data_IF_831790499786
#
_entry.id   IF_831790499786
#
_cell.length_a   1.000
_cell.length_b   1.000
_cell.length_c   1.000
_cell.angle_alpha   90.00
_cell.angle_beta   90.00
_cell.angle_gamma   90.00
#
_symmetry.space_group_name_H-M   'P 1'
#
loop_
_entity.id
_entity.type
_entity.pdbx_description
1 polymer ?
#
# COMPACT_ATOMS: atom_id res chain seq x y z
N UNK A 1 1.77 -5.40 82.26
CA UNK A 1 1.00 -5.99 81.20
C UNK A 1 0.71 -4.88 80.41
N UNK A 2 1.52 -4.82 79.39
CA UNK A 2 1.40 -3.60 78.40
C UNK A 2 0.86 -4.50 76.51
N UNK A 3 -0.62 -4.02 76.06
CA UNK A 3 -0.95 -4.38 74.81
C UNK A 3 -0.20 -3.52 73.64
N UNK A 4 0.83 -3.96 72.99
CA UNK A 4 1.50 -2.94 72.08
C UNK A 4 0.58 -3.50 70.66
N UNK A 5 -0.35 -2.64 70.51
CA UNK A 5 -0.86 -3.11 69.18
C UNK A 5 -0.27 -2.81 67.84
N UNK A 6 -0.27 -3.61 67.00
CA UNK A 6 0.52 -3.58 65.70
C UNK A 6 -0.36 -2.36 64.85
N UNK A 7 -0.15 -0.85 64.75
CA UNK A 7 -0.84 -0.59 63.52
C UNK A 7 -0.36 -0.67 61.86
N UNK A 8 -0.96 -1.95 61.79
CA UNK A 8 -0.39 -2.05 59.79
C UNK A 8 -0.73 -0.47 58.84
N UNK A 9 0.32 0.16 58.56
CA UNK A 9 -0.04 1.52 57.95
C UNK A 9 -0.49 0.94 56.29
N UNK A 10 -2.42 1.26 56.42
CA UNK A 10 -2.90 1.20 55.46
C UNK A 10 -2.21 2.35 54.31
N UNK A 11 -1.75 1.72 53.63
CA UNK A 11 -1.13 2.69 52.15
C UNK A 11 -2.50 3.01 51.43
N UNK A 12 -2.49 4.51 51.79
CA UNK A 12 -4.06 4.93 51.14
C UNK A 12 -3.84 4.59 49.57
N UNK A 13 -5.34 3.85 48.97
CA UNK A 13 -5.46 2.98 48.30
C UNK A 13 -5.32 4.17 46.77
N UNK A 14 -5.55 5.27 47.31
CA UNK A 14 -5.27 7.19 46.26
C UNK A 14 -3.86 6.61 45.74
N UNK A 15 -2.90 6.21 46.36
CA UNK A 15 -1.25 6.50 45.38
C UNK A 15 -1.58 5.60 44.79
N UNK A 16 -2.03 4.42 44.91
CA UNK A 16 -2.39 3.11 43.98
C UNK A 16 -2.76 3.17 42.44
N UNK A 17 -3.81 4.11 42.61
CA UNK A 17 -4.92 4.64 41.58
C UNK A 17 -4.20 5.84 41.01
N UNK A 18 -3.27 6.29 41.60
CA UNK A 18 -2.26 7.62 40.99
C UNK A 18 -1.32 6.77 39.60
N UNK A 19 -1.21 5.53 40.00
CA UNK A 19 0.06 4.92 39.61
C UNK A 19 -0.47 4.26 38.09
N UNK A 20 -1.65 4.13 38.60
CA UNK A 20 -2.36 3.51 37.53
C UNK A 20 -3.26 4.50 36.68
N UNK A 21 -3.03 5.87 36.97
CA UNK A 21 -3.43 7.03 35.68
C UNK A 21 -1.95 7.86 34.90
N UNK A 22 -0.91 7.06 35.54
CA UNK A 22 0.06 7.91 34.91
C UNK A 22 0.77 6.70 34.00
N UNK A 23 0.58 5.34 34.16
CA UNK A 23 0.37 4.45 33.02
C UNK A 23 -0.51 4.46 32.09
N UNK A 24 -1.29 4.74 32.25
CA UNK A 24 -2.75 4.92 31.16
C UNK A 24 -2.19 6.02 30.14
N UNK A 25 -1.99 7.32 31.17
CA UNK A 25 -1.49 8.45 30.03
C UNK A 25 -0.23 8.12 29.69
N UNK A 26 0.67 7.94 29.93
CA UNK A 26 1.58 7.28 29.31
C UNK A 26 1.86 6.45 28.41
N UNK A 27 0.74 5.33 28.30
CA UNK A 27 -0.01 4.59 27.18
C UNK A 27 -0.76 5.37 26.46
N UNK A 28 -1.50 6.01 26.50
CA UNK A 28 -2.18 7.00 25.35
C UNK A 28 -1.41 7.78 24.71
N UNK A 29 -0.45 8.66 25.14
CA UNK A 29 0.74 9.46 24.61
C UNK A 29 1.67 8.29 23.84
N UNK A 30 2.23 7.74 24.25
CA UNK A 30 2.88 6.69 23.52
C UNK A 30 1.99 6.29 22.31
N UNK A 31 0.73 6.02 22.18
CA UNK A 31 0.02 5.28 20.88
C UNK A 31 -0.21 7.07 20.31
N UNK A 32 -0.35 7.69 20.27
CA UNK A 32 -0.27 9.15 19.14
C UNK A 32 0.73 9.19 19.06
N UNK A 33 2.19 9.27 19.88
CA UNK A 33 3.38 9.85 18.90
C UNK A 33 3.70 8.33 17.68
N UNK A 34 3.21 7.20 18.04
CA UNK A 34 3.69 6.28 17.63
C UNK A 34 2.50 5.95 15.79
N UNK A 35 1.61 7.06 15.76
CA UNK A 35 0.52 7.38 15.40
C UNK A 35 0.19 8.12 14.32
N UNK A 36 1.32 9.33 14.72
CA UNK A 36 1.52 10.37 13.95
C UNK A 36 2.84 10.35 13.09
N UNK A 37 3.55 9.23 13.57
CA UNK A 37 5.07 8.87 13.31
C UNK A 37 4.59 8.31 12.01
N UNK A 38 3.42 6.74 12.03
CA UNK A 38 3.23 6.38 10.88
C UNK A 38 2.60 7.11 9.98
N UNK A 39 1.66 7.78 10.29
CA UNK A 39 0.90 8.96 8.97
C UNK A 39 1.90 9.62 8.54
N UNK A 40 2.80 9.73 9.21
CA UNK A 40 4.01 10.35 8.07
C UNK A 40 4.68 10.16 6.93
N UNK A 41 5.09 8.04 7.64
CA UNK A 41 5.44 7.69 6.77
C UNK A 41 5.27 6.97 5.80
N UNK A 42 3.83 7.19 5.75
CA UNK A 42 2.85 6.54 4.94
C UNK A 42 2.82 7.54 3.59
N UNK A 43 3.08 9.05 3.54
CA UNK A 43 2.65 9.88 2.82
C UNK A 43 3.41 9.81 1.63
N UNK A 44 4.75 9.23 1.88
CA UNK A 44 5.81 8.49 0.47
C UNK A 44 5.22 7.19 -0.40
N UNK A 45 4.34 6.68 0.26
CA UNK A 45 3.89 5.48 -0.11
C UNK A 45 2.26 6.21 -1.19
N UNK A 46 1.47 6.86 -0.98
CA UNK A 46 0.12 7.82 -0.92
C UNK A 46 0.96 8.86 -2.27
N UNK A 47 2.40 9.29 -2.05
CA UNK A 47 2.85 10.09 -3.39
C UNK A 47 3.35 8.94 -4.57
N UNK A 48 3.34 7.93 -4.73
CA UNK A 48 3.64 6.51 -5.29
C UNK A 48 2.29 6.51 -6.24
N UNK A 49 1.13 6.24 -5.61
CA UNK A 49 0.01 5.96 -5.85
C UNK A 49 -0.97 7.30 -6.77
N UNK A 50 -0.62 8.22 -6.08
CA UNK A 50 -0.64 9.90 -6.84
C UNK A 50 -0.01 10.18 -8.44
N UNK A 51 1.39 9.76 -8.06
CA UNK A 51 2.20 9.45 -9.08
C UNK A 51 1.52 9.14 -10.21
N UNK A 52 1.59 7.48 -10.00
CA UNK A 52 0.40 6.69 -10.72
C UNK A 52 -0.30 7.17 -11.38
N UNK A 53 -1.40 7.77 -11.21
CA UNK A 53 -2.52 8.51 -11.03
C UNK A 53 -2.86 9.51 -12.17
N UNK A 54 -1.67 10.14 -11.77
CA UNK A 54 -1.18 11.21 -12.83
C UNK A 54 -0.33 10.64 -14.28
N UNK A 55 0.25 10.08 -14.14
CA UNK A 55 0.73 9.06 -15.69
C UNK A 55 -0.40 8.77 -16.20
N UNK A 56 -1.17 7.40 -15.68
CA UNK A 56 -2.51 7.14 -16.20
C UNK A 56 -3.28 8.41 -17.14
N UNK A 57 -3.33 9.31 -15.71
CA UNK A 57 -4.22 10.68 -16.80
C UNK A 57 -3.44 11.47 -17.77
N UNK A 58 -2.15 11.44 -17.89
CA UNK A 58 -1.61 11.78 -18.52
C UNK A 58 -1.34 10.88 -19.82
N UNK A 59 -1.78 9.88 -19.96
CA UNK A 59 -2.16 8.84 -20.99
C UNK A 59 -2.95 8.73 -21.90
N UNK A 60 -3.86 9.37 -21.11
CA UNK A 60 -5.35 9.48 -21.81
C UNK A 60 -5.16 10.54 -22.34
N UNK A 61 -4.83 12.39 -21.57
CA UNK A 61 -4.68 13.16 -22.17
C UNK A 61 -3.76 13.14 -23.68
N UNK A 62 -2.40 12.80 -23.60
CA UNK A 62 -1.52 12.47 -24.37
C UNK A 62 -2.90 12.07 -25.81
N UNK A 63 -3.35 10.64 -25.80
CA UNK A 63 -4.23 10.78 -26.34
C UNK A 63 -5.43 10.75 -27.41
N UNK A 64 -5.74 12.10 -26.59
CA UNK A 64 -6.87 12.80 -27.27
C UNK A 64 -6.04 14.05 -27.60
N UNK A 65 -4.97 15.30 -27.23
CA UNK A 65 -4.50 16.06 -27.62
C UNK A 65 -3.78 15.44 -28.64
N UNK A 66 -2.76 14.61 -28.05
CA UNK A 66 -1.43 14.44 -29.61
C UNK A 66 -1.17 13.04 -30.17
N UNK A 67 -2.59 12.12 -29.96
CA UNK A 67 -1.85 10.48 -30.19
C UNK A 67 -2.53 10.45 -31.63
N UNK A 68 -3.64 10.86 -31.98
CA UNK A 68 -3.80 10.73 -33.55
C UNK A 68 -2.62 10.46 -34.56
N UNK A 69 -1.49 11.53 -35.01
CA UNK A 69 -0.42 11.23 -36.15
C UNK A 69 0.30 10.08 -35.69
N UNK A 70 -0.03 9.95 -34.08
CA UNK A 70 1.01 8.71 -33.61
C UNK A 70 0.68 7.52 -34.21
N UNK A 71 -0.93 7.24 -34.49
CA UNK A 71 -1.39 5.95 -34.74
C UNK A 71 -1.09 5.28 -35.87
N UNK A 72 -0.59 3.83 -35.47
CA UNK A 72 -0.37 2.93 -36.61
C UNK A 72 -1.67 2.11 -37.11
N UNK A 73 -2.16 2.39 -38.34
CA UNK A 73 -3.35 1.31 -38.81
C UNK A 73 -3.33 0.05 -39.01
N UNK A 74 -2.83 -0.98 -37.78
CA UNK A 74 -2.76 -2.31 -37.91
C UNK A 74 -4.03 -2.71 -38.84
N UNK A 75 -4.12 -3.80 -39.56
CA UNK A 75 -4.96 -4.59 -40.06
C UNK A 75 -5.77 -5.18 -38.68
N UNK A 76 -7.32 -5.19 -39.19
CA UNK A 76 -8.42 -5.40 -37.94
C UNK A 76 -8.31 -6.95 -37.34
N UNK A 77 -7.45 -8.03 -37.91
CA UNK A 77 -7.55 -9.40 -37.94
C UNK A 77 -5.88 -9.19 -36.67
N UNK A 78 -5.36 -8.52 -36.91
CA UNK A 78 -3.91 -8.68 -35.69
C UNK A 78 -4.64 -7.39 -34.59
N UNK A 79 -5.23 -6.20 -34.72
CA UNK A 79 -5.63 -5.55 -33.87
C UNK A 79 -6.86 -6.09 -33.20
N UNK A 80 -7.50 -7.07 -33.41
CA UNK A 80 -8.42 -8.00 -32.41
C UNK A 80 -7.76 -8.43 -31.90
N UNK A 81 -6.51 -9.60 -32.21
CA UNK A 81 -6.26 -10.05 -31.86
C UNK A 81 -4.94 -9.93 -30.31
N UNK A 82 -4.29 -8.54 -30.83
CA UNK A 82 -3.79 -7.78 -29.91
C UNK A 82 -4.16 -7.64 -28.98
N UNK A 83 -5.69 -7.15 -28.89
CA UNK A 83 -6.74 -6.65 -28.15
C UNK A 83 -7.02 -7.68 -27.19
N UNK A 84 -7.30 -8.76 -27.77
CA UNK A 84 -7.77 -9.95 -26.70
C UNK A 84 -7.09 -10.11 -26.14
N UNK A 85 -5.45 -10.64 -26.64
CA UNK A 85 -4.61 -11.06 -25.71
C UNK A 85 -4.24 -9.88 -24.61
N UNK A 86 -4.25 -8.37 -24.74
CA UNK A 86 -4.14 -7.36 -23.64
C UNK A 86 -5.18 -7.84 -22.69
N UNK A 87 -7.07 -7.84 -23.02
CA UNK A 87 -7.83 -8.27 -22.10
C UNK A 87 -7.37 -9.83 -21.17
N UNK A 88 -6.95 -10.23 -22.15
CA UNK A 88 -6.46 -11.65 -21.10
C UNK A 88 -5.61 -11.29 -19.95
N UNK A 89 -4.26 -10.85 -20.25
CA UNK A 89 -3.31 -10.31 -19.32
C UNK A 89 -3.58 -9.45 -18.43
N UNK A 90 -4.93 -8.70 -18.54
CA UNK A 90 -5.21 -7.46 -17.69
C UNK A 90 -5.95 -8.38 -17.03
N UNK A 91 -6.97 -9.39 -17.29
CA UNK A 91 -7.76 -9.70 -16.25
C UNK A 91 -7.27 -10.83 -15.57
N UNK A 92 -5.73 -11.57 -16.27
CA UNK A 92 -4.83 -12.74 -15.21
C UNK A 92 -4.20 -11.47 -14.36
N UNK A 93 -3.62 -10.30 -14.62
CA UNK A 93 -2.86 -9.18 -13.88
C UNK A 93 -3.70 -9.14 -12.42
N UNK A 94 -4.94 -9.09 -12.35
CA UNK A 94 -5.47 -8.75 -11.12
C UNK A 94 -5.16 -10.00 -10.23
N UNK A 95 -5.41 -10.93 -10.10
CA UNK A 95 -5.28 -12.16 -9.43
C UNK A 95 -3.83 -12.21 -9.02
N UNK A 96 -2.66 -12.26 -10.28
CA UNK A 96 -1.39 -12.41 -10.11
C UNK A 96 -0.87 -10.95 -9.09
N UNK A 97 -1.01 -10.01 -9.57
CA UNK A 97 -0.82 -8.57 -8.49
C UNK A 97 -1.23 -9.09 -6.95
N UNK A 98 -2.24 -9.28 -6.85
CA UNK A 98 -2.85 -10.08 -5.62
C UNK A 98 -1.80 -10.89 -4.77
N UNK A 99 -1.80 -11.85 -5.24
CA UNK A 99 -1.02 -13.00 -4.88
C UNK A 99 0.71 -12.82 -4.89
N UNK A 100 0.86 -11.67 -5.70
CA UNK A 100 2.69 -10.86 -5.38
C UNK A 100 2.41 -10.00 -4.00
N UNK A 101 1.48 -9.31 -4.32
CA UNK A 101 1.33 -8.45 -3.38
C UNK A 101 1.37 -8.95 -1.33
N UNK A 102 0.59 -10.13 -1.50
CA UNK A 102 0.54 -11.00 -0.36
C UNK A 102 1.79 -11.86 -0.25
N UNK A 103 2.52 -12.00 -0.83
CA UNK A 103 3.97 -12.84 -1.09
C UNK A 103 4.68 -11.82 -0.49
N UNK A 104 4.82 -10.24 -1.08
CA UNK A 104 6.06 -9.26 -0.89
C UNK A 104 5.28 -9.09 0.92
N UNK A 105 4.06 -8.80 1.21
CA UNK A 105 4.28 -8.66 2.43
C UNK A 105 4.29 -9.85 3.56
N UNK A 106 3.80 -11.32 3.40
CA UNK A 106 4.62 -12.23 4.14
C UNK A 106 5.56 -12.16 4.36
N UNK A 107 6.64 -11.95 2.87
CA UNK A 107 8.23 -11.80 2.93
C UNK A 107 8.86 -10.52 3.45
N UNK A 108 8.32 -9.27 3.82
CA UNK A 108 8.83 -8.04 5.12
C UNK A 108 8.28 -8.53 5.99
N UNK A 109 7.61 -9.37 6.31
CA UNK A 109 7.15 -10.28 8.07
C UNK A 109 7.97 -10.82 8.48
N UNK A 110 8.56 -11.88 7.28
CA UNK A 110 9.55 -13.16 8.06
C UNK A 110 11.04 -13.21 7.45
N UNK A 111 10.97 -12.00 6.27
CA UNK A 111 12.88 -12.09 6.17
C UNK A 111 13.47 -11.48 7.08
N UNK A 112 14.71 -11.89 7.99
CA UNK A 112 15.93 -11.26 8.50
C UNK A 112 16.51 -9.97 7.52
N UNK A 113 17.44 -9.15 8.10
CA UNK A 113 17.39 -7.70 7.21
C UNK A 113 17.40 -6.57 7.82
N UNK A 114 18.64 -5.75 7.53
CA UNK A 114 18.57 -4.46 8.55
C UNK A 114 17.64 -3.36 7.68
N UNK A 115 17.02 -3.72 6.72
CA UNK A 115 15.97 -2.70 6.51
C UNK A 115 14.49 -2.61 6.90
N UNK A 116 14.60 -1.41 7.20
CA UNK A 116 13.83 -0.72 8.21
C UNK A 116 12.41 -1.00 7.46
N UNK A 117 10.88 -1.40 8.02
CA UNK A 117 9.68 -1.20 7.46
C UNK A 117 9.33 -0.36 6.61
N UNK A 118 9.38 1.10 6.62
CA UNK A 118 9.08 1.82 5.29
C UNK A 118 9.65 1.39 3.98
N UNK A 119 10.93 1.20 3.99
CA UNK A 119 11.06 0.51 2.79
C UNK A 119 10.90 -0.70 2.13
N UNK A 120 11.08 -1.79 3.21
CA UNK A 120 10.66 -3.20 2.91
C UNK A 120 8.73 -3.03 2.09
N UNK A 121 7.83 -2.01 2.56
CA UNK A 121 6.40 -1.58 2.38
C UNK A 121 6.64 -0.63 1.28
N UNK A 122 7.67 0.16 0.69
CA UNK A 122 7.78 0.64 -0.51
C UNK A 122 7.95 0.34 -1.58
N UNK A 123 9.04 -0.77 -1.64
CA UNK A 123 8.71 -1.80 -2.33
C UNK A 123 7.45 -2.37 -3.02
N UNK A 124 6.54 -2.78 -1.81
CA UNK A 124 5.57 -3.43 -2.59
C UNK A 124 4.43 -2.57 -2.80
N UNK A 125 4.16 -1.05 -2.30
CA UNK A 125 3.90 -0.71 -2.82
C UNK A 125 3.95 -0.05 -4.47
N UNK A 126 5.00 0.01 -4.70
CA UNK A 126 5.86 0.45 -6.31
C UNK A 126 5.51 -0.56 -6.99
N UNK A 127 6.05 -2.09 -6.67
CA UNK A 127 5.64 -3.44 -7.25
C UNK A 127 3.89 -3.16 -8.09
N UNK A 128 3.08 -2.96 -7.03
CA UNK A 128 1.38 -3.08 -7.21
C UNK A 128 0.66 -1.95 -7.83
N UNK A 129 1.12 -0.43 -7.53
CA UNK A 129 1.37 0.55 -8.02
C UNK A 129 2.18 0.13 -9.56
N UNK A 130 3.56 -0.18 -10.10
CA UNK A 130 3.58 -0.49 -11.29
C UNK A 130 2.83 -1.39 -12.58
N UNK A 131 2.52 -2.25 -11.59
CA UNK A 131 1.44 -3.45 -12.24
C UNK A 131 0.23 -2.94 -12.52
N UNK A 132 -0.34 -2.00 -11.58
CA UNK A 132 -1.43 -0.96 -11.94
C UNK A 132 -1.18 0.03 -13.09
N UNK A 133 -0.09 0.67 -13.57
CA UNK A 133 0.20 1.25 -14.69
C UNK A 133 0.52 0.41 -15.84
N UNK A 134 1.00 -0.88 -16.04
CA UNK A 134 1.20 -1.67 -16.89
C UNK A 134 -0.55 -2.14 -17.82
N UNK A 135 -1.43 -1.59 -17.11
CA UNK A 135 -2.57 -1.81 -17.31
C UNK A 135 -2.80 -1.12 -18.82
N UNK A 136 -2.71 0.49 -18.02
CA UNK A 136 -2.82 1.34 -18.85
C UNK A 136 -2.43 1.41 -19.97
N UNK A 137 -1.03 1.49 -19.58
CA UNK A 137 -0.17 1.27 -21.22
C UNK A 137 -0.43 0.48 -22.03
N UNK A 138 -1.35 -0.81 -21.46
CA UNK A 138 -1.76 -2.19 -22.69
C UNK A 138 -3.02 -0.96 -23.19
N UNK A 139 -3.74 -0.07 -22.92
CA UNK A 139 -4.94 1.04 -23.04
C UNK A 139 -4.04 1.74 -24.49
N UNK A 140 -3.30 2.11 -23.93
CA UNK A 140 -2.03 3.49 -24.55
C UNK A 140 -1.82 2.98 -25.93
N UNK A 141 -1.07 1.11 -25.61
CA UNK A 141 -0.49 0.74 -26.82
C UNK A 141 -1.58 0.30 -27.97
N UNK A 142 -2.51 0.08 -27.30
CA UNK A 142 -3.84 -0.70 -28.36
C UNK A 142 -4.24 0.22 -29.17
N UNK A 143 -4.62 1.83 -28.77
CA UNK A 143 -4.92 2.76 -29.20
C UNK A 143 -4.03 3.37 -30.27
N UNK A 144 -2.86 3.34 -30.35
CA UNK A 144 -1.84 3.91 -31.03
C UNK A 144 -1.28 2.36 -32.16
N UNK A 145 -2.22 1.48 -32.01
CA UNK A 145 -1.63 0.24 -32.89
C UNK A 145 -3.34 0.76 -34.03
N UNK A 146 -4.29 1.86 -33.87
CA UNK A 146 -5.08 2.03 -34.56
C UNK A 146 -6.84 1.63 -33.87
N UNK A 147 -6.83 1.19 -32.17
CA UNK A 147 -7.81 0.76 -31.97
C UNK A 147 -8.67 1.92 -31.75
N UNK A 148 -10.11 1.76 -31.33
CA UNK A 148 -11.06 3.10 -30.91
C UNK A 148 -10.25 3.19 -29.19
N UNK A 149 -11.35 4.67 -28.82
CA UNK A 149 -11.07 5.41 -27.66
C UNK A 149 -11.94 4.31 -26.41
N UNK A 150 -12.82 3.53 -26.77
CA UNK A 150 -13.46 2.68 -26.21
C UNK A 150 -12.50 1.85 -25.60
N UNK A 151 -12.10 1.03 -26.00
CA UNK A 151 -10.65 0.17 -25.68
C UNK A 151 -9.73 1.14 -24.38
N UNK A 152 -9.18 2.05 -25.03
CA UNK A 152 -8.42 2.65 -24.05
C UNK A 152 -9.34 3.38 -22.83
N UNK A 153 -10.42 3.83 -22.54
CA UNK A 153 -11.21 4.07 -21.57
C UNK A 153 -11.57 2.52 -20.68
N UNK A 154 -11.29 1.56 -21.41
CA UNK A 154 -11.86 0.43 -20.70
C UNK A 154 -10.69 0.07 -19.70
N UNK A 155 -9.21 -0.04 -20.39
CA UNK A 155 -8.10 -0.04 -19.74
C UNK A 155 -7.58 0.94 -18.37
N UNK A 156 -8.04 1.89 -18.77
CA UNK A 156 -7.48 3.57 -18.38
C UNK A 156 -8.45 3.37 -16.81
N UNK A 157 -9.74 2.99 -17.15
CA UNK A 157 -10.83 2.38 -16.17
C UNK A 157 -10.29 1.10 -14.88
N UNK A 158 -9.71 0.11 -15.31
CA UNK A 158 -9.04 -1.37 -15.18
C UNK A 158 -7.55 -0.51 -14.18
N UNK A 159 -7.18 0.29 -14.75
CA UNK A 159 -5.67 0.53 -14.11
C UNK A 159 -6.49 1.55 -12.92
N UNK A 160 -7.33 2.27 -12.94
CA UNK A 160 -7.83 3.44 -11.89
C UNK A 160 -7.67 2.68 -10.82
N UNK A 161 -8.63 1.52 -11.29
CA UNK A 161 -9.21 0.51 -10.32
C UNK A 161 -8.44 -0.71 -9.68
N UNK A 162 -7.27 -0.75 -10.51
CA UNK A 162 -6.45 -1.45 -9.61
C UNK A 162 -5.56 -0.34 -9.13
N UNK A 163 -5.40 0.54 -8.80
CA UNK A 163 -4.65 1.90 -8.18
C UNK A 163 -5.79 1.51 -7.00
N UNK A 164 -6.78 1.85 -6.85
CA UNK A 164 -8.11 1.91 -5.81
C UNK A 164 -7.60 0.85 -5.01
N UNK A 165 -7.65 -0.80 -5.64
CA UNK A 165 -7.81 -1.64 -4.58
C UNK A 165 -6.11 -1.83 -4.10
N UNK A 166 -5.33 -1.47 -4.44
CA UNK A 166 -3.97 -1.49 -4.46
C UNK A 166 -3.48 -0.21 -3.58
N UNK A 167 -4.34 0.66 -3.17
CA UNK A 167 -3.80 1.79 -2.70
C UNK A 167 -3.14 0.87 -0.82
N UNK A 168 -2.05 1.90 -0.70
CA UNK A 168 -1.39 1.79 0.77
C UNK A 168 -1.86 2.04 1.74
N UNK A 169 -2.24 0.52 2.74
CA UNK A 169 -2.86 0.77 4.00
C UNK A 169 -1.94 0.61 5.07
N UNK A 170 -2.64 1.72 6.44
CA UNK A 170 -1.94 1.71 7.30
C UNK A 170 -1.68 0.16 7.73
N UNK A 171 -2.78 -0.98 7.88
CA UNK A 171 -2.75 -1.53 8.72
C UNK A 171 -1.68 -2.90 8.26
N UNK A 172 -1.42 -2.49 6.76
CA UNK A 172 -0.82 -3.37 6.53
C UNK A 172 1.34 -3.30 7.24
N UNK A 173 1.08 -1.80 7.01
CA UNK A 173 2.38 -1.07 7.52
C UNK A 173 2.62 -1.34 8.81
N UNK A 174 1.30 -1.10 9.41
CA UNK A 174 1.56 -1.72 10.83
C UNK A 174 2.45 -3.04 11.26
N UNK A 175 1.42 -4.03 10.72
CA UNK A 175 1.71 -5.37 10.81
C UNK A 175 2.85 -5.49 10.65
N UNK A 176 3.46 -4.95 9.68
CA UNK A 176 5.23 -5.08 9.38
C UNK A 176 6.06 -4.29 10.43
N UNK A 177 5.50 -3.49 11.10
CA UNK A 177 6.23 -2.83 12.21
C UNK A 177 6.09 -3.57 13.41
N UNK A 178 5.38 -4.06 13.69
CA UNK A 178 5.49 -5.40 15.05
C UNK A 178 5.70 -6.48 14.63
N UNK A 179 5.92 -7.20 13.43
CA UNK A 179 6.56 -8.13 12.82
C UNK A 179 7.75 -7.88 13.71
N UNK A 180 8.89 -7.23 12.93
CA UNK A 180 9.94 -6.54 13.32
C UNK A 180 10.48 -6.51 14.81
N UNK A 181 9.96 -5.66 15.25
CA UNK A 181 9.74 -5.24 16.87
C UNK A 181 9.96 -6.62 17.84
N UNK A 182 8.49 -7.36 17.27
CA UNK A 182 8.93 -8.26 18.16
C UNK A 182 10.21 -9.44 18.02
N UNK A 183 10.50 -9.56 17.06
CA UNK A 183 12.47 -10.31 16.92
C UNK A 183 13.47 -9.52 17.69
N UNK A 184 13.07 -8.07 17.48
CA UNK A 184 14.31 -7.35 18.30
C UNK A 184 14.42 -7.93 19.42
N UNK A 185 12.94 -8.24 20.34
CA UNK A 185 13.13 -8.69 21.36
C UNK A 185 12.86 -10.03 21.65
N UNK A 186 13.42 -10.93 20.58
CA UNK A 186 13.80 -12.75 20.33
C UNK A 186 15.36 -12.65 20.53
N UNK A 187 15.89 -11.81 19.76
CA UNK A 187 17.69 -11.84 19.76
C UNK A 187 18.57 -11.34 20.88
N UNK A 188 17.79 -10.33 22.38
CA UNK A 188 18.57 -9.86 22.86
C UNK A 188 18.28 -10.80 24.20
#
# INVERSE_FOLDING_TARGET
MAFFGSQATRQPEFFRNLHGYHKLTGSLMSSHHSLQHSNNDLKLHWTVAGLTLTTVAAYLIFCHVAGEPWRINLPEDQRVLIRTLFYVLAIIGFPVTNLLRHIQLRLNQTMPGPKPAKQRYLLTVIVSMGLAETVALMGLVIFLLGDDYNTLYIFTALSVLAVFLYRPKADEYREIMVALASREDDDD
#
